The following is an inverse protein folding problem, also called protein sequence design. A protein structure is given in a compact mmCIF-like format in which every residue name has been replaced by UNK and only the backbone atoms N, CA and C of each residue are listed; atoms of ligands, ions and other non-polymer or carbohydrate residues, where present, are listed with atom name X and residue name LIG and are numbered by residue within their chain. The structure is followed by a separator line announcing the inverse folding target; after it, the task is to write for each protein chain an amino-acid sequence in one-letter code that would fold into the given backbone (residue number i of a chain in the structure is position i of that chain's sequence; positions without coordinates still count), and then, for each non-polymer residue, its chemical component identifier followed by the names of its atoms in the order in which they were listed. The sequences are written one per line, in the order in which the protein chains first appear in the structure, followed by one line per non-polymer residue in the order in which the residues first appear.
data_IF_791007845868
#
_entry.id   IF_791007845868
#
_cell.length_a   1.000
_cell.length_b   1.000
_cell.length_c   1.000
_cell.angle_alpha   90.00
_cell.angle_beta   90.00
_cell.angle_gamma   90.00
#
_symmetry.space_group_name_H-M   'P 1'
#
loop_
_entity.id
_entity.type
_entity.pdbx_description
1 polymer ?
#
# COMPACT_ATOMS: atom_id res chain seq x y z
N UNK A 1 -14.30 -11.49 14.85
CA UNK A 1 -14.19 -9.85 14.34
C UNK A 1 -12.73 -9.54 13.74
N UNK A 2 -12.57 -9.03 12.90
CA UNK A 2 -11.08 -8.66 12.52
C UNK A 2 -10.65 -7.89 13.43
N UNK A 3 -9.24 -8.18 13.97
CA UNK A 3 -8.54 -7.16 14.93
C UNK A 3 -7.43 -7.00 14.20
N UNK A 4 -6.62 -6.83 13.27
CA UNK A 4 -5.41 -6.77 12.29
C UNK A 4 -5.56 -6.36 10.95
N UNK A 5 -5.75 -5.14 10.43
CA UNK A 5 -6.22 -4.61 9.25
C UNK A 5 -4.77 -4.37 8.58
N UNK A 6 -4.53 -4.66 7.32
CA UNK A 6 -3.32 -4.66 6.79
C UNK A 6 -3.96 -3.86 5.09
N UNK A 7 -3.58 -2.58 4.46
CA UNK A 7 -3.76 -1.97 3.49
C UNK A 7 -2.20 -1.43 2.88
N UNK A 8 -2.42 -1.60 1.45
CA UNK A 8 -0.88 -1.31 0.79
C UNK A 8 -1.30 -0.28 0.29
N UNK A 9 -0.62 0.29 -0.41
CA UNK A 9 -0.61 2.11 -0.79
C UNK A 9 0.61 2.96 -1.78
N UNK A 10 0.42 3.00 -2.76
CA UNK A 10 1.70 3.48 -3.55
C UNK A 10 1.12 5.03 -4.02
N UNK A 11 0.14 5.68 -3.40
CA UNK A 11 -0.01 7.23 -3.30
C UNK A 11 -1.09 7.75 -4.08
N UNK A 12 -1.45 6.56 -5.27
CA UNK A 12 -2.63 6.88 -6.44
C UNK A 12 -3.92 7.01 -5.34
N UNK A 13 -4.64 7.66 -6.25
CA UNK A 13 -6.30 7.83 -5.95
C UNK A 13 -6.82 6.57 -5.41
N UNK A 14 -6.68 5.94 -6.56
CA UNK A 14 -7.38 4.45 -6.10
C UNK A 14 -6.59 3.57 -5.06
N UNK A 15 -5.17 3.99 -4.39
CA UNK A 15 -5.02 3.31 -3.67
C UNK A 15 -5.21 4.11 -2.32
N UNK A 16 -5.12 5.67 -2.56
CA UNK A 16 -6.30 7.04 -1.20
C UNK A 16 -7.13 6.00 -0.93
N UNK A 17 -7.99 5.62 -1.60
CA UNK A 17 -9.84 5.30 -1.62
C UNK A 17 -9.45 3.82 -1.08
N UNK A 18 -8.47 2.55 -0.97
CA UNK A 18 -8.20 1.77 -0.29
C UNK A 18 -8.01 2.03 1.12
N UNK A 19 -6.92 2.96 1.26
CA UNK A 19 -6.81 3.01 2.51
C UNK A 19 -7.68 3.69 3.38
N UNK A 20 -8.35 4.46 2.72
CA UNK A 20 -9.78 5.32 3.17
C UNK A 20 -10.94 4.25 3.82
N UNK A 21 -11.02 2.79 3.10
CA UNK A 21 -11.90 1.99 3.42
C UNK A 21 -11.23 1.55 4.53
N UNK A 22 -10.14 1.16 4.51
CA UNK A 22 -9.29 0.44 5.79
C UNK A 22 -9.54 1.22 6.99
N UNK A 23 -9.26 2.21 6.58
CA UNK A 23 -9.15 2.60 8.11
C UNK A 23 -10.53 3.14 8.72
N UNK A 24 -10.94 3.27 7.78
CA UNK A 24 -12.96 3.63 8.45
C UNK A 24 -13.27 1.86 8.94
N UNK A 25 -12.82 1.04 8.66
CA UNK A 25 -12.85 -0.73 8.93
C UNK A 25 -12.40 -0.69 10.45
N UNK A 26 -10.78 0.14 10.34
CA UNK A 26 -10.12 -0.43 11.72
C UNK A 26 -10.73 0.44 12.91
N UNK A 27 -11.05 2.04 12.52
CA UNK A 27 -11.96 2.64 13.48
C UNK A 27 -13.00 2.14 13.87
N UNK A 28 -14.21 1.43 13.07
CA UNK A 28 -15.25 0.56 13.24
C UNK A 28 -15.33 -0.27 14.30
N UNK A 29 -14.43 -1.22 13.90
CA UNK A 29 -13.96 -2.59 14.56
C UNK A 29 -12.94 -2.29 15.71
N UNK A 30 -12.46 -0.84 16.22
CA UNK A 30 -11.56 -1.35 17.16
C UNK A 30 -10.00 -1.82 17.02
N UNK A 31 -9.68 -2.23 15.45
CA UNK A 31 -8.70 -2.94 15.09
C UNK A 31 -7.26 -2.33 14.61
N UNK A 32 -6.52 -2.84 14.77
CA UNK A 32 -5.35 -1.87 14.52
C UNK A 32 -4.92 -1.95 12.84
N UNK A 33 -4.44 -0.96 12.16
CA UNK A 33 -3.92 -0.99 10.92
C UNK A 33 -2.45 -1.05 10.74
N UNK A 34 -2.17 -1.78 10.02
CA UNK A 34 -0.73 -2.03 9.17
C UNK A 34 -1.00 -1.34 7.45
N UNK A 35 -0.03 -0.37 7.58
CA UNK A 35 -0.33 0.47 6.03
C UNK A 35 1.33 -0.06 5.17
N UNK A 36 1.33 -1.13 4.36
CA UNK A 36 2.77 -1.13 3.73
C UNK A 36 2.76 -0.20 2.41
N UNK A 37 4.03 0.13 1.84
CA UNK A 37 4.25 0.85 0.79
C UNK A 37 5.46 0.08 -0.02
N UNK A 38 5.45 -0.21 -1.36
CA UNK A 38 6.59 -1.24 -1.71
C UNK A 38 7.11 -0.13 -2.50
N UNK A 39 8.78 -0.09 -2.72
CA UNK A 39 9.22 1.17 -3.86
C UNK A 39 10.70 -0.28 -4.33
N UNK A 40 10.90 0.15 -5.37
CA UNK A 40 11.80 -0.09 -6.09
C UNK A 40 13.01 0.95 -5.98
N UNK A 41 14.78 0.54 -6.07
CA UNK A 41 15.36 1.20 -6.03
C UNK A 41 15.81 1.26 -7.43
N UNK A 42 16.27 3.07 -7.98
CA UNK A 42 16.62 3.56 -8.72
C UNK A 42 18.09 2.76 -9.38
N UNK A 43 17.52 2.20 -10.38
CA UNK A 43 18.73 1.14 -11.27
C UNK A 43 19.47 1.57 -11.70
N UNK A 44 19.72 3.24 -11.98
CA UNK A 44 20.72 3.88 -12.84
C UNK A 44 21.56 5.08 -11.59
N UNK A 45 22.48 4.52 -11.64
CA UNK A 45 23.28 5.20 -10.61
C UNK A 45 23.09 6.71 -10.84
N UNK A 46 23.53 6.94 -11.75
CA UNK A 46 23.77 8.50 -12.67
C UNK A 46 22.21 9.22 -12.26
N UNK A 47 20.84 8.53 -11.80
CA UNK A 47 19.55 9.03 -11.45
C UNK A 47 19.75 9.87 -10.18
N UNK A 48 20.41 8.71 -9.36
CA UNK A 48 20.43 8.88 -8.09
C UNK A 48 21.51 10.09 -7.62
N UNK A 49 22.30 9.98 -8.80
CA UNK A 49 23.62 11.78 -8.53
C UNK A 49 23.17 12.59 -9.17
N UNK A 50 21.96 12.61 -9.46
CA UNK A 50 21.82 13.78 -10.44
C UNK A 50 22.52 14.16 -11.77
N UNK A 51 22.95 13.34 -12.27
CA UNK A 51 23.62 13.39 -13.65
C UNK A 51 22.55 12.96 -15.01
N UNK A 52 22.00 12.38 -14.33
CA UNK A 52 20.80 12.01 -15.66
C UNK A 52 19.28 12.73 -15.19
N UNK A 53 18.59 13.80 -16.10
CA UNK A 53 17.62 14.05 -15.31
C UNK A 53 16.35 13.09 -16.00
N UNK A 54 15.90 12.94 -15.19
CA UNK A 54 14.42 11.84 -14.96
C UNK A 54 13.28 12.19 -15.76
N UNK A 55 12.32 11.49 -16.49
CA UNK A 55 11.55 11.23 -17.39
C UNK A 55 10.40 12.14 -15.80
N UNK A 56 9.73 13.08 -15.91
CA UNK A 56 8.97 13.45 -15.24
C UNK A 56 8.05 12.96 -14.25
N UNK A 57 7.24 12.02 -15.01
CA UNK A 57 6.69 10.51 -14.75
C UNK A 57 7.63 9.87 -13.89
N UNK A 58 8.98 9.71 -13.68
CA UNK A 58 9.62 8.81 -13.36
C UNK A 58 10.62 9.54 -12.20
N UNK A 59 10.08 10.92 -12.07
CA UNK A 59 11.44 11.36 -11.09
C UNK A 59 10.57 11.54 -9.57
N UNK A 60 9.94 10.98 -9.47
CA UNK A 60 9.12 10.28 -7.79
C UNK A 60 10.63 9.04 -7.57
N UNK A 61 10.72 8.17 -9.14
CA UNK A 61 11.64 6.89 -8.38
C UNK A 61 13.47 7.25 -7.79
N UNK A 62 13.64 8.81 -8.21
CA UNK A 62 14.44 9.19 -7.55
C UNK A 62 15.29 8.95 -5.69
N UNK A 63 14.21 8.94 -5.23
CA UNK A 63 14.74 8.85 -3.87
C UNK A 63 13.58 7.99 -3.56
N UNK A 64 12.76 6.54 -3.88
CA UNK A 64 11.85 6.01 -3.85
C UNK A 64 11.89 5.53 -2.37
N UNK A 65 12.72 5.21 -1.04
CA UNK A 65 12.73 4.75 0.01
C UNK A 65 12.07 5.83 0.76
N UNK A 66 12.80 7.54 0.89
CA UNK A 66 12.75 8.19 1.30
C UNK A 66 10.63 8.94 1.15
N UNK A 67 10.23 8.72 -0.41
CA UNK A 67 9.01 9.10 -1.02
C UNK A 67 8.35 8.01 -0.25
N UNK A 68 8.36 6.97 -0.43
CA UNK A 68 7.59 5.74 0.15
C UNK A 68 7.44 6.11 2.07
N UNK A 69 8.31 6.42 2.97
CA UNK A 69 8.58 6.51 4.06
C UNK A 69 7.42 8.35 4.54
N UNK A 70 7.24 8.82 3.76
CA UNK A 70 6.66 10.38 3.48
C UNK A 70 5.27 10.06 3.30
N UNK A 71 4.74 9.31 2.39
CA UNK A 71 3.94 8.63 2.00
C UNK A 71 3.15 7.94 2.91
N UNK A 72 3.91 7.03 3.64
CA UNK A 72 3.56 5.78 4.78
C UNK A 72 2.60 7.33 6.20
N UNK A 73 4.04 8.21 6.67
CA UNK A 73 3.78 9.03 7.26
C UNK A 73 2.39 9.74 7.64
N UNK A 74 2.27 10.32 6.09
CA UNK A 74 0.82 11.03 5.75
C UNK A 74 -0.66 9.95 6.33
N UNK A 75 -0.15 8.83 5.75
CA UNK A 75 -1.37 7.84 5.93
C UNK A 75 -1.91 7.84 7.67
N UNK A 76 -0.25 7.66 8.00
CA UNK A 76 -0.50 7.08 9.33
C UNK A 76 -0.99 8.40 10.16
N UNK A 77 -0.39 9.55 9.87
CA UNK A 77 -1.72 10.88 10.40
C UNK A 77 -2.81 10.63 10.19
N UNK A 78 -3.30 10.64 9.12
CA UNK A 78 -4.74 10.70 8.33
C UNK A 78 -5.15 9.45 9.47
N UNK A 79 -5.12 8.43 9.59
CA UNK A 79 -5.38 6.94 10.03
C UNK A 79 -5.77 7.46 11.64
N UNK A 80 -4.91 7.82 12.18
CA UNK A 80 -4.88 8.61 13.58
C UNK A 80 -5.86 9.36 13.86
N UNK A 81 -5.96 10.47 12.98
CA UNK A 81 -6.91 11.35 13.09
C UNK A 81 -8.35 10.65 12.77
N UNK A 82 -8.50 10.22 12.12
CA UNK A 82 -9.62 9.09 11.70
C UNK A 82 -10.10 8.23 12.83
N UNK A 83 -9.35 8.31 13.64
CA UNK A 83 -9.61 7.39 15.47
C UNK A 83 -9.43 6.05 15.45
N UNK A 84 -8.25 5.53 14.20
CA UNK A 84 -7.70 4.42 14.70
C UNK A 84 -6.54 4.59 15.97
N UNK A 85 -6.46 3.67 16.90
CA UNK A 85 -5.54 3.77 17.85
C UNK A 85 -3.96 3.32 17.84
N UNK A 86 -3.93 1.88 16.76
CA UNK A 86 -3.11 1.60 16.67
C UNK A 86 -2.44 1.44 15.16
N UNK A 87 -1.48 2.04 14.79
CA UNK A 87 -0.87 2.54 12.75
C UNK A 87 0.32 1.66 13.25
N UNK A 88 0.67 1.13 12.71
CA UNK A 88 2.27 0.62 11.86
C UNK A 88 2.33 0.94 10.38
N UNK A 89 3.43 1.39 9.74
CA UNK A 89 3.68 1.39 8.82
C UNK A 89 5.33 0.78 8.36
N UNK A 90 4.94 0.20 7.03
CA UNK A 90 6.01 -0.54 6.40
C UNK A 90 6.79 0.10 5.29
N UNK A 91 7.59 0.79 4.62
CA UNK A 91 8.46 0.66 3.64
C UNK A 91 9.40 -0.44 3.25
N UNK A 92 8.44 -1.18 1.67
CA UNK A 92 9.34 -2.22 1.86
C UNK A 92 9.81 -2.01 0.45
N UNK A 93 11.11 -3.21 0.09
CA UNK A 93 11.75 -2.97 -1.40
C UNK A 93 10.92 -4.05 -1.96
N UNK A 94 11.12 -3.96 -3.05
CA UNK A 94 10.24 -4.61 -4.03
C UNK A 94 8.98 -4.58 -4.46
N UNK A 95 8.13 -5.73 -4.98
CA UNK A 95 6.78 -5.93 -5.48
C UNK A 95 6.21 -5.63 -4.60
N UNK A 96 4.54 -5.05 -5.05
CA UNK A 96 3.98 -4.57 -3.99
C UNK A 96 3.04 -5.57 -3.62
N UNK A 97 2.77 -6.62 -4.26
CA UNK A 97 2.08 -7.79 -3.75
C UNK A 97 2.83 -8.63 -2.96
N UNK A 98 4.25 -8.43 -3.37
CA UNK A 98 4.84 -9.35 -2.18
C UNK A 98 5.40 -8.56 -0.61
N UNK A 99 5.45 -7.27 -0.69
CA UNK A 99 5.20 -6.91 0.10
C UNK A 99 4.47 -6.87 1.54
N UNK A 100 2.80 -6.64 0.98
CA UNK A 100 1.74 -6.67 1.36
C UNK A 100 1.74 -8.73 1.79
N UNK A 101 2.21 -9.27 0.86
CA UNK A 101 2.12 -10.89 1.61
C UNK A 101 2.90 -11.14 2.55
N UNK A 102 3.94 -10.67 2.56
CA UNK A 102 5.03 -10.35 3.71
C UNK A 102 4.80 -10.02 5.03
N UNK A 103 4.44 -8.67 5.03
CA UNK A 103 3.92 -7.73 6.14
C UNK A 103 2.60 -8.74 6.77
N UNK A 104 1.76 -9.40 6.07
CA UNK A 104 0.19 -9.92 6.79
C UNK A 104 1.24 -11.28 7.45
N UNK A 105 1.76 -11.70 7.04
CA UNK A 105 2.37 -12.93 7.30
C UNK A 105 3.05 -12.95 8.54
N UNK A 106 4.24 -11.84 8.81
CA UNK A 106 4.93 -11.04 9.63
C UNK A 106 4.19 -10.77 10.51
N UNK A 107 3.21 -9.78 10.54
CA UNK A 107 1.94 -9.14 11.71
C UNK A 107 0.73 -9.95 11.83
N UNK A 108 0.58 -11.41 11.60
CA UNK A 108 -0.56 -11.97 11.71
C UNK A 108 -1.89 -11.19 11.35
N UNK A 109 -1.53 -10.45 10.47
CA UNK A 109 -3.16 -9.98 10.11
C UNK A 109 -3.81 -10.52 9.67
N UNK A 110 -5.62 -10.25 10.04
CA UNK A 110 -6.27 -11.01 9.67
C UNK A 110 -7.08 -11.05 8.52
N UNK A 111 -7.58 -9.68 8.41
CA UNK A 111 -7.82 -8.76 7.12
C UNK A 111 -6.51 -7.83 6.09
N UNK A 112 -6.80 -8.52 4.66
CA UNK A 112 -5.97 -7.25 3.86
C UNK A 112 -6.88 -6.86 2.93
N UNK A 113 -6.47 -5.69 2.87
CA UNK A 113 -7.84 -4.81 2.00
C UNK A 113 -6.94 -4.61 0.68
N UNK A 114 -7.45 -4.28 -0.13
CA UNK A 114 -6.91 -3.88 -1.82
C UNK A 114 -7.84 -3.24 -2.73
N UNK A 115 -7.57 -2.27 -3.39
CA UNK A 115 -8.04 -2.29 -4.19
C UNK A 115 -8.54 -2.81 -5.64
N UNK A 116 -9.23 -2.90 -6.47
CA UNK A 116 -9.78 -3.58 -7.69
C UNK A 116 -9.08 -3.48 -8.50
N UNK A 117 -8.00 -2.43 -8.48
CA UNK A 117 -7.10 -2.17 -9.59
C UNK A 117 -5.61 -1.86 -9.12
N UNK A 118 -4.59 -1.91 -9.97
CA UNK A 118 -3.46 -0.96 -9.35
C UNK A 118 -3.15 0.25 -10.09
N UNK A 119 -2.24 0.57 -9.57
CA UNK A 119 -1.80 1.90 -11.16
C UNK A 119 -2.00 1.99 -12.29
N UNK A 120 -1.94 1.08 -12.71
CA UNK A 120 -1.85 1.48 -14.71
C UNK A 120 -3.22 1.10 -15.29
N UNK A 121 -4.46 1.04 -13.87
CA UNK A 121 -5.49 0.95 -14.93
C UNK A 121 -6.09 0.35 -15.76
N UNK A 122 -5.93 -1.24 -15.11
CA UNK A 122 -6.41 -1.97 -15.69
C UNK A 122 -7.88 -2.02 -16.36
N UNK A 123 -8.37 -2.61 -17.20
CA UNK A 123 -9.65 -2.85 -18.24
C UNK A 123 -10.79 -2.87 -16.92
N UNK A 124 -11.83 -2.40 -16.88
CA UNK A 124 -12.88 -1.96 -16.12
C UNK A 124 -13.49 -3.77 -15.29
N UNK A 125 -13.58 -4.61 -15.95
CA UNK A 125 -13.95 -6.04 -15.68
C UNK A 125 -12.95 -6.87 -15.40
N UNK A 126 -11.72 -6.32 -15.02
CA UNK A 126 -10.09 -7.11 -14.95
C UNK A 126 -10.14 -6.85 -13.87
N UNK A 127 -9.40 -7.72 -12.40
CA UNK A 127 -8.87 -7.55 -11.34
C UNK A 127 -7.39 -6.90 -12.23
N UNK A 128 -6.80 -6.00 -11.33
CA UNK A 128 -5.59 -5.61 -11.36
C UNK A 128 -4.05 -7.36 -10.90
N UNK A 129 -3.48 -6.78 -10.89
CA UNK A 129 -2.33 -7.71 -10.89
C UNK A 129 -1.86 -8.00 -8.95
N UNK A 130 -1.50 -6.66 -8.50
CA UNK A 130 -1.56 -6.61 -7.29
C UNK A 130 -2.96 -7.44 -6.46
N UNK A 131 -3.98 -7.02 -6.44
CA UNK A 131 -5.51 -7.52 -6.03
C UNK A 131 -5.51 -9.21 -6.09
N UNK A 132 -5.23 -9.48 -7.92
CA UNK A 132 -5.37 -10.49 -8.02
C UNK A 132 -4.10 -11.58 -7.70
N UNK A 133 -2.93 -11.09 -7.20
CA UNK A 133 -2.17 -12.04 -6.93
C UNK A 133 -2.39 -12.21 -5.02
N UNK A 134 -2.54 -11.01 -4.21
CA UNK A 134 -3.04 -11.16 -3.24
C UNK A 134 -4.17 -11.90 -2.40
N UNK A 135 -5.00 -11.89 -3.36
CA UNK A 135 -6.39 -13.17 -3.46
C UNK A 135 -5.90 -14.38 -3.53
N UNK A 136 -5.03 -14.61 -4.18
CA UNK A 136 -4.82 -15.90 -4.01
C UNK A 136 -3.44 -16.58 -3.59
N UNK A 137 -3.18 -15.60 -2.76
CA UNK A 137 -1.93 -16.59 -1.51
C UNK A 137 -1.83 -15.54 -0.35
N UNK A 138 -2.93 -14.92 0.02
CA UNK A 138 -2.85 -14.15 1.62
C UNK A 138 -2.85 -15.19 2.45
N UNK A 139 -2.48 -15.49 4.15
CA UNK A 139 -2.93 -16.57 4.83
C UNK A 139 -4.00 -15.92 5.72
N UNK A 140 -5.05 -14.68 5.04
CA UNK A 140 -6.26 -14.71 5.72
C UNK A 140 -7.03 -13.65 4.45
N UNK A 141 -8.37 -13.69 5.22
CA UNK A 141 -8.86 -13.02 4.22
C UNK A 141 -8.96 -12.06 4.03
N UNK A 142 -9.34 -11.47 3.12
CA UNK A 142 -9.19 -10.17 1.70
C UNK A 142 -10.18 -9.47 1.68
N UNK A 143 -10.52 -8.07 1.36
CA UNK A 143 -10.95 -7.54 0.82
C UNK A 143 -11.21 -6.82 -0.14
N UNK A 144 -11.63 -6.67 -1.25
CA UNK A 144 -11.44 -6.23 -2.35
C UNK A 144 -12.36 -4.89 -2.44
N UNK A 145 -11.97 -4.21 -2.18
CA UNK A 145 -12.76 -1.98 -2.28
C UNK A 145 -12.77 -2.09 -3.66
N UNK A 146 -13.72 -1.37 -4.29
CA UNK A 146 -13.74 -0.87 -5.89
C UNK A 146 -13.67 0.58 -5.37
N UNK A 147 -12.62 0.75 -5.98
CA UNK A 147 -12.05 1.89 -6.15
C UNK A 147 -12.34 3.28 -7.67
N UNK A 148 -13.18 2.56 -8.44
CA UNK A 148 -13.23 3.28 -9.76
C UNK A 148 -14.84 2.46 -10.09
#
# INVERSE_FOLDING_TARGET
MFASILVGTDGSETAKTAVRRATELAACLHASLQIVSAYEPVADPRLRSGQLDAPEDAQWMINPHEDAVALLEQARAEAKEAGVAEVETFARQGDAADAILDVAEERGCDLVVVGNKGMTGAKRFLLGSVPNKVSHHAPCSVLIVRTT
#
